data_IF_532108960114
#
_entry.id   IF_532108960114
#
_cell.length_a   1.000
_cell.length_b   1.000
_cell.length_c   1.000
_cell.angle_alpha   90.00
_cell.angle_beta   90.00
_cell.angle_gamma   90.00
#
_symmetry.space_group_name_H-M   'P 1'
#
loop_
_entity.id
_entity.type
_entity.pdbx_description
1 polymer ?
2 branched ?
3 non-polymer ?
4 non-polymer ?
5 non-polymer ?
6 non-polymer ?
7 non-polymer ?
8 water ?
#
# COMPACT_ATOMS: atom_id res chain seq x y z
C UNK A 1 -7.56 11.34 -30.15
N UNK A 2 -6.21 11.64 -30.29
CA UNK A 2 -5.04 10.80 -29.75
C UNK A 2 -4.11 11.46 -28.69
N UNK A 3 -4.12 10.80 -27.53
CA UNK A 3 -4.00 11.43 -26.24
C UNK A 3 -2.55 11.61 -25.83
N UNK A 4 -1.70 10.64 -26.17
CA UNK A 4 -0.31 10.71 -25.85
C UNK A 4 0.63 10.31 -26.96
N UNK A 5 1.78 9.82 -26.54
CA UNK A 5 2.86 9.43 -27.40
C UNK A 5 3.35 8.05 -26.89
N UNK A 6 3.45 7.08 -27.79
CA UNK A 6 3.80 5.71 -27.48
C UNK A 6 5.24 5.46 -27.84
N UNK A 7 5.81 4.44 -27.21
CA UNK A 7 7.20 4.06 -27.39
C UNK A 7 7.28 2.62 -26.99
N UNK A 8 8.39 1.94 -27.35
CA UNK A 8 8.56 0.55 -26.94
C UNK A 8 8.18 0.24 -25.46
N UNK A 9 8.75 0.95 -24.49
CA UNK A 9 8.44 0.60 -23.08
C UNK A 9 7.77 1.73 -22.29
N UNK A 10 6.91 2.52 -22.91
CA UNK A 10 6.39 3.68 -22.23
C UNK A 10 5.19 4.25 -22.91
N UNK A 11 4.42 5.06 -22.17
CA UNK A 11 3.34 5.82 -22.72
C UNK A 11 3.40 7.20 -22.02
N UNK A 12 3.78 8.23 -22.75
CA UNK A 12 3.81 9.58 -22.21
C UNK A 12 2.44 10.19 -22.41
N UNK A 13 1.81 10.69 -21.34
CA UNK A 13 0.46 11.27 -21.48
C UNK A 13 0.43 12.71 -21.99
N UNK A 14 0.97 12.90 -23.19
CA UNK A 14 1.00 14.23 -23.84
C UNK A 14 1.19 14.04 -25.35
N UNK A 15 0.51 14.88 -26.13
CA UNK A 15 0.52 14.73 -27.60
C UNK A 15 1.84 15.19 -28.15
N UNK A 16 2.38 14.47 -29.15
CA UNK A 16 3.60 14.91 -29.85
C UNK A 16 3.34 15.69 -31.16
N UNK A 17 2.20 16.37 -31.27
CA UNK A 17 1.96 17.15 -32.50
C UNK A 17 2.92 18.29 -32.69
N UNK A 18 3.50 18.81 -31.61
CA UNK A 18 4.50 19.87 -31.71
C UNK A 18 5.90 19.32 -31.74
N UNK A 19 6.06 18.00 -31.65
CA UNK A 19 7.40 17.38 -31.78
C UNK A 19 8.33 17.44 -30.55
N UNK A 20 7.84 17.94 -29.42
CA UNK A 20 8.67 18.12 -28.17
C UNK A 20 8.76 16.91 -27.21
N UNK A 21 7.91 15.89 -27.39
CA UNK A 21 7.91 14.72 -26.52
C UNK A 21 9.19 13.94 -26.67
N UNK A 22 9.69 13.42 -25.53
CA UNK A 22 10.90 12.59 -25.44
C UNK A 22 10.64 11.37 -24.60
N UNK A 23 11.45 10.33 -24.83
CA UNK A 23 11.45 9.13 -24.00
C UNK A 23 11.56 9.59 -22.50
N UNK A 24 10.66 9.13 -21.63
CA UNK A 24 10.88 9.38 -20.19
C UNK A 24 12.10 8.63 -19.62
N UNK A 25 12.78 7.80 -20.43
CA UNK A 25 14.07 7.28 -20.03
C UNK A 25 15.27 8.12 -20.48
N UNK A 26 15.06 9.20 -21.21
CA UNK A 26 16.16 9.90 -21.87
C UNK A 26 16.22 11.40 -21.63
N UNK A 27 15.13 12.05 -21.29
CA UNK A 27 15.17 13.49 -21.21
C UNK A 27 14.04 14.04 -20.39
N UNK A 28 14.20 15.27 -19.90
CA UNK A 28 13.22 15.82 -18.97
C UNK A 28 11.86 16.01 -19.57
N UNK A 29 10.82 15.93 -18.74
CA UNK A 29 9.44 15.95 -19.18
C UNK A 29 8.79 17.26 -18.83
N UNK A 30 9.52 18.36 -19.00
CA UNK A 30 9.02 19.69 -18.57
C UNK A 30 7.89 20.27 -19.43
N UNK A 31 7.51 19.57 -20.48
CA UNK A 31 6.28 19.91 -21.24
C UNK A 31 5.00 19.31 -20.64
N UNK A 32 5.13 18.23 -19.85
CA UNK A 32 4.00 17.64 -19.07
C UNK A 32 3.62 18.41 -17.84
N UNK A 33 4.59 19.08 -17.24
CA UNK A 33 4.44 19.74 -15.94
C UNK A 33 5.61 20.63 -15.75
N UNK A 34 5.39 21.72 -15.04
CA UNK A 34 6.46 22.69 -14.83
C UNK A 34 7.55 22.10 -13.93
N UNK A 35 8.78 22.58 -14.09
CA UNK A 35 9.83 22.16 -13.13
C UNK A 35 9.43 22.30 -11.64
N UNK A 36 8.69 23.34 -11.25
CA UNK A 36 8.35 23.45 -9.87
C UNK A 36 7.40 22.33 -9.41
N UNK A 37 6.57 21.83 -10.29
CA UNK A 37 5.70 20.69 -9.96
C UNK A 37 6.53 19.42 -9.77
N UNK A 38 7.59 19.28 -10.54
CA UNK A 38 8.51 18.18 -10.29
C UNK A 38 9.16 18.34 -8.92
N UNK A 39 9.48 19.57 -8.55
CA UNK A 39 10.07 19.85 -7.23
C UNK A 39 9.15 19.46 -6.05
N UNK A 40 7.88 19.85 -6.19
CA UNK A 40 6.80 19.45 -5.29
C UNK A 40 6.61 17.93 -5.21
N UNK A 41 6.74 17.23 -6.32
CA UNK A 41 6.77 15.76 -6.25
C UNK A 41 7.91 15.32 -5.36
N UNK A 42 9.08 15.90 -5.57
CA UNK A 42 10.27 15.57 -4.77
C UNK A 42 10.08 15.94 -3.30
N UNK A 43 9.36 17.05 -3.04
CA UNK A 43 9.11 17.47 -1.70
C UNK A 43 8.22 16.44 -1.03
N UNK A 44 7.21 15.98 -1.75
CA UNK A 44 6.26 15.01 -1.19
C UNK A 44 6.94 13.68 -0.86
N UNK A 45 7.84 13.22 -1.72
CA UNK A 45 8.62 12.04 -1.39
C UNK A 45 9.54 12.29 -0.18
N UNK A 46 10.06 13.51 -0.06
CA UNK A 46 10.93 13.86 1.05
C UNK A 46 10.14 13.76 2.37
N UNK A 47 8.94 14.31 2.41
CA UNK A 47 8.04 14.18 3.53
C UNK A 47 7.77 12.69 3.92
N UNK A 48 7.42 11.87 2.94
CA UNK A 48 7.13 10.46 3.18
C UNK A 48 8.31 9.69 3.66
N UNK A 49 9.51 10.04 3.24
CA UNK A 49 10.75 9.43 3.76
C UNK A 49 11.01 9.89 5.22
N UNK A 50 10.91 11.19 5.47
CA UNK A 50 11.23 11.74 6.77
C UNK A 50 10.24 11.26 7.82
N UNK A 51 8.97 11.06 7.46
CA UNK A 51 7.98 10.50 8.37
C UNK A 51 7.91 8.96 8.32
N UNK A 52 8.05 8.39 7.14
CA UNK A 52 7.80 6.97 6.98
C UNK A 52 8.95 6.12 7.45
N UNK A 53 10.17 6.60 7.26
CA UNK A 53 11.34 5.87 7.74
C UNK A 53 11.33 5.74 9.25
N UNK A 54 11.27 6.85 10.00
CA UNK A 54 11.36 6.66 11.46
C UNK A 54 10.21 5.82 12.04
N UNK A 55 9.00 6.18 11.70
CA UNK A 55 7.83 5.46 12.19
C UNK A 55 7.93 3.94 11.93
N UNK A 56 8.33 3.53 10.76
CA UNK A 56 8.37 2.11 10.48
C UNK A 56 9.59 1.44 11.05
N UNK A 57 10.73 2.12 11.02
CA UNK A 57 11.94 1.63 11.67
C UNK A 57 11.77 1.49 13.22
N UNK A 58 11.29 2.53 13.91
CA UNK A 58 10.90 2.41 15.31
C UNK A 58 10.08 1.16 15.58
N UNK A 59 9.00 0.96 14.84
CA UNK A 59 8.19 -0.24 14.97
C UNK A 59 9.06 -1.53 15.10
N UNK A 60 10.07 -1.67 14.27
CA UNK A 60 10.93 -2.85 14.34
C UNK A 60 11.86 -2.81 15.56
N UNK A 61 12.38 -1.64 15.86
CA UNK A 61 13.42 -1.47 16.85
C UNK A 61 12.84 -1.62 18.26
N UNK A 62 11.76 -0.93 18.54
CA UNK A 62 11.02 -1.09 19.78
C UNK A 62 10.63 -2.56 19.96
N UNK A 63 10.21 -3.23 18.92
CA UNK A 63 9.85 -4.64 19.07
C UNK A 63 11.06 -5.49 19.49
N UNK A 64 12.26 -5.13 19.06
CA UNK A 64 13.48 -5.84 19.46
C UNK A 64 13.85 -5.59 20.96
N UNK A 65 13.40 -4.46 21.51
CA UNK A 65 13.70 -4.08 22.88
C UNK A 65 12.61 -4.44 23.92
N UNK A 66 11.40 -4.84 23.49
CA UNK A 66 10.28 -5.06 24.40
C UNK A 66 9.61 -6.40 24.18
N UNK A 67 9.92 -7.36 25.06
CA UNK A 67 9.43 -8.77 24.98
C UNK A 67 7.92 -8.83 24.86
N UNK A 68 7.20 -7.96 25.55
CA UNK A 68 5.74 -7.98 25.52
C UNK A 68 5.15 -7.83 24.11
N UNK A 69 5.87 -7.13 23.22
CA UNK A 69 5.40 -6.90 21.86
C UNK A 69 5.56 -8.11 20.95
N UNK A 70 6.51 -8.99 21.22
CA UNK A 70 6.74 -10.16 20.36
C UNK A 70 5.76 -11.30 20.45
N UNK A 71 4.46 -11.00 20.45
CA UNK A 71 3.41 -12.00 20.41
C UNK A 71 3.10 -12.39 18.94
N UNK A 72 2.45 -13.56 18.72
CA UNK A 72 2.18 -13.99 17.32
C UNK A 72 1.19 -13.10 16.54
N UNK A 73 0.15 -12.59 17.20
CA UNK A 73 -0.77 -11.60 16.58
C UNK A 73 -0.08 -10.34 16.02
N UNK A 74 1.03 -9.96 16.64
CA UNK A 74 1.81 -8.84 16.19
C UNK A 74 2.79 -9.13 15.03
N UNK A 75 3.03 -10.39 14.67
CA UNK A 75 4.01 -10.66 13.59
C UNK A 75 3.60 -9.97 12.27
N UNK A 76 2.31 -9.90 11.98
CA UNK A 76 1.81 -9.37 10.74
C UNK A 76 1.98 -7.84 10.70
N UNK A 77 2.02 -7.21 11.86
CA UNK A 77 2.32 -5.78 11.97
C UNK A 77 3.80 -5.49 11.78
N UNK A 78 4.67 -6.42 12.14
CA UNK A 78 6.07 -6.27 11.79
C UNK A 78 6.22 -6.33 10.28
N UNK A 79 5.52 -7.29 9.68
CA UNK A 79 5.47 -7.48 8.25
C UNK A 79 5.01 -6.22 7.54
N UNK A 80 4.02 -5.53 8.12
CA UNK A 80 3.53 -4.28 7.58
C UNK A 80 4.61 -3.21 7.59
N UNK A 81 5.36 -3.11 8.67
CA UNK A 81 6.45 -2.13 8.75
C UNK A 81 7.57 -2.45 7.77
N UNK A 82 7.91 -3.73 7.59
CA UNK A 82 8.88 -4.15 6.57
C UNK A 82 8.39 -3.76 5.15
N UNK A 83 7.12 -3.94 4.89
CA UNK A 83 6.54 -3.59 3.60
C UNK A 83 6.64 -2.06 3.36
N UNK A 84 6.24 -1.28 4.36
CA UNK A 84 6.34 0.16 4.30
C UNK A 84 7.77 0.58 3.97
N UNK A 85 8.76 -0.17 4.48
CA UNK A 85 10.16 0.17 4.22
C UNK A 85 10.59 -0.23 2.81
N UNK A 86 10.08 -1.31 2.26
CA UNK A 86 10.27 -1.56 0.84
C UNK A 86 9.77 -0.33 0.05
N UNK A 87 8.61 0.23 0.37
CA UNK A 87 8.13 1.39 -0.35
C UNK A 87 9.05 2.60 -0.14
N UNK A 88 9.59 2.77 1.06
CA UNK A 88 10.43 3.92 1.38
C UNK A 88 11.76 3.87 0.62
N UNK A 89 12.41 2.72 0.64
CA UNK A 89 13.75 2.54 0.09
C UNK A 89 13.77 2.10 -1.36
N UNK A 90 12.78 1.36 -1.81
CA UNK A 90 12.66 1.01 -3.23
C UNK A 90 11.95 2.10 -4.03
N UNK A 91 10.92 2.70 -3.46
CA UNK A 91 10.06 3.65 -4.16
C UNK A 91 10.49 5.09 -3.95
N UNK A 92 10.31 5.57 -2.73
CA UNK A 92 10.34 7.00 -2.44
C UNK A 92 11.71 7.60 -2.67
N UNK A 93 12.79 6.92 -2.29
CA UNK A 93 14.13 7.45 -2.50
C UNK A 93 14.46 7.57 -3.98
N UNK A 94 14.10 6.52 -4.74
CA UNK A 94 14.28 6.52 -6.20
C UNK A 94 13.53 7.68 -6.86
N UNK A 95 12.29 7.87 -6.47
CA UNK A 95 11.48 8.91 -7.07
C UNK A 95 11.93 10.33 -6.69
N UNK A 96 12.48 10.49 -5.50
CA UNK A 96 13.06 11.76 -5.09
C UNK A 96 14.17 12.12 -6.11
N UNK A 97 14.99 11.11 -6.41
CA UNK A 97 16.12 11.28 -7.28
C UNK A 97 15.66 11.55 -8.75
N UNK A 98 14.74 10.73 -9.25
CA UNK A 98 14.26 10.90 -10.62
C UNK A 98 13.46 12.19 -10.78
N UNK A 99 12.57 12.50 -9.85
CA UNK A 99 11.81 13.78 -9.92
C UNK A 99 12.71 15.02 -10.15
N UNK A 100 13.89 15.02 -9.57
CA UNK A 100 14.78 16.22 -9.63
C UNK A 100 15.62 16.28 -10.89
N UNK A 101 15.71 15.15 -11.58
CA UNK A 101 16.02 15.12 -13.02
C UNK A 101 14.88 15.41 -14.01
N UNK A 102 13.63 15.26 -13.59
CA UNK A 102 12.48 15.42 -14.49
C UNK A 102 12.18 14.23 -15.40
N UNK A 103 12.81 13.08 -15.17
CA UNK A 103 12.49 11.84 -15.90
C UNK A 103 13.11 10.61 -15.23
N UNK A 104 12.71 9.43 -15.69
CA UNK A 104 13.18 8.19 -15.12
C UNK A 104 14.57 7.86 -15.58
N UNK A 105 15.55 8.49 -14.91
CA UNK A 105 16.96 8.41 -15.33
C UNK A 105 17.58 7.04 -15.32
N UNK A 106 17.03 6.09 -14.58
CA UNK A 106 17.62 4.72 -14.48
C UNK A 106 17.20 3.79 -15.59
N UNK A 107 16.41 4.27 -16.53
CA UNK A 107 16.11 3.49 -17.70
C UNK A 107 15.15 2.36 -17.44
N UNK A 108 14.88 1.54 -18.47
CA UNK A 108 13.82 0.53 -18.39
C UNK A 108 14.10 -0.60 -17.39
N UNK A 109 15.37 -0.94 -17.13
CA UNK A 109 15.67 -1.98 -16.13
C UNK A 109 15.40 -1.41 -14.72
N UNK A 110 15.87 -0.20 -14.45
CA UNK A 110 15.56 0.49 -13.18
C UNK A 110 14.06 0.71 -12.98
N UNK A 111 13.35 0.89 -14.09
CA UNK A 111 11.91 1.00 -14.05
C UNK A 111 11.29 -0.31 -13.57
N UNK A 112 11.80 -1.43 -14.04
CA UNK A 112 11.35 -2.74 -13.56
C UNK A 112 11.68 -2.95 -12.10
N UNK A 113 12.89 -2.57 -11.69
CA UNK A 113 13.32 -2.68 -10.30
C UNK A 113 12.48 -1.82 -9.36
N UNK A 114 12.38 -0.53 -9.64
CA UNK A 114 11.60 0.35 -8.81
C UNK A 114 10.12 -0.06 -8.80
N UNK A 115 9.59 -0.43 -9.95
CA UNK A 115 8.20 -0.83 -10.00
C UNK A 115 7.96 -2.12 -9.23
N UNK A 116 8.89 -3.05 -9.34
CA UNK A 116 8.77 -4.29 -8.58
C UNK A 116 8.78 -4.07 -7.07
N UNK A 117 9.78 -3.37 -6.56
CA UNK A 117 9.94 -3.20 -5.10
C UNK A 117 8.86 -2.33 -4.50
N UNK A 118 8.44 -1.30 -5.22
CA UNK A 118 7.34 -0.49 -4.75
C UNK A 118 6.01 -1.27 -4.79
N UNK A 119 5.73 -1.95 -5.88
CA UNK A 119 4.50 -2.73 -5.97
C UNK A 119 4.51 -3.87 -4.94
N UNK A 120 5.64 -4.55 -4.80
CA UNK A 120 5.73 -5.60 -3.80
C UNK A 120 5.42 -5.05 -2.42
N UNK A 121 6.08 -3.94 -2.05
CA UNK A 121 5.82 -3.22 -0.78
C UNK A 121 4.35 -2.92 -0.49
N UNK A 122 3.69 -2.20 -1.37
CA UNK A 122 2.26 -1.86 -1.16
C UNK A 122 1.34 -3.08 -1.10
N UNK A 123 1.72 -4.14 -1.81
CA UNK A 123 0.93 -5.38 -1.88
C UNK A 123 1.08 -6.25 -0.62
N UNK A 124 2.32 -6.37 -0.13
CA UNK A 124 2.56 -6.97 1.18
C UNK A 124 1.77 -6.24 2.28
N UNK A 125 1.76 -4.91 2.22
CA UNK A 125 1.00 -4.10 3.18
C UNK A 125 -0.45 -4.39 3.06
N UNK A 126 -0.95 -4.43 1.81
CA UNK A 126 -2.38 -4.65 1.54
C UNK A 126 -2.86 -5.98 2.12
N UNK A 127 -2.17 -7.06 1.77
CA UNK A 127 -2.47 -8.38 2.28
C UNK A 127 -2.21 -8.53 3.79
N UNK A 128 -1.24 -7.79 4.33
CA UNK A 128 -1.03 -7.76 5.76
C UNK A 128 -2.30 -7.27 6.47
N UNK A 129 -2.98 -6.29 5.93
CA UNK A 129 -4.21 -5.80 6.57
C UNK A 129 -5.35 -6.81 6.39
N UNK A 130 -5.29 -7.62 5.33
CA UNK A 130 -6.30 -8.64 5.10
C UNK A 130 -6.11 -9.72 6.15
N UNK A 131 -4.87 -10.23 6.27
CA UNK A 131 -4.54 -11.31 7.16
C UNK A 131 -4.79 -10.93 8.61
N UNK A 132 -4.44 -9.71 9.00
CA UNK A 132 -4.70 -9.23 10.36
C UNK A 132 -6.18 -9.28 10.68
N UNK A 133 -7.03 -8.92 9.71
CA UNK A 133 -8.46 -9.03 9.92
C UNK A 133 -8.88 -10.49 10.06
N UNK A 134 -8.29 -11.39 9.27
CA UNK A 134 -8.63 -12.81 9.36
C UNK A 134 -8.23 -13.29 10.78
N UNK A 135 -6.97 -13.06 11.13
CA UNK A 135 -6.44 -13.43 12.45
C UNK A 135 -7.28 -12.92 13.64
N UNK A 136 -7.72 -11.68 13.60
CA UNK A 136 -8.55 -11.15 14.68
C UNK A 136 -9.96 -11.72 14.73
N UNK A 137 -10.54 -11.94 13.57
CA UNK A 137 -11.84 -12.62 13.43
C UNK A 137 -11.79 -14.00 14.08
N UNK A 138 -10.79 -14.79 13.72
CA UNK A 138 -10.58 -16.12 14.28
C UNK A 138 -10.44 -16.07 15.81
N UNK A 139 -9.55 -15.23 16.32
CA UNK A 139 -9.29 -15.10 17.74
C UNK A 139 -10.53 -14.68 18.55
N UNK A 140 -11.32 -13.78 18.01
CA UNK A 140 -12.45 -13.19 18.75
C UNK A 140 -13.76 -13.95 18.49
N UNK A 141 -14.10 -14.19 17.23
CA UNK A 141 -15.36 -14.85 16.87
C UNK A 141 -15.29 -16.37 17.03
N UNK A 142 -14.08 -16.92 17.04
CA UNK A 142 -13.87 -18.32 17.44
C UNK A 142 -14.66 -19.33 16.58
N UNK A 143 -14.61 -19.15 15.27
CA UNK A 143 -15.49 -19.95 14.40
C UNK A 143 -15.08 -21.44 14.22
N UNK A 144 -13.90 -21.83 14.71
CA UNK A 144 -13.46 -23.22 14.75
C UNK A 144 -13.15 -23.56 16.23
N UNK A 145 -13.88 -24.52 16.82
CA UNK A 145 -13.68 -24.87 18.23
C UNK A 145 -12.42 -25.71 18.44
N UNK A 146 -11.89 -25.61 19.66
CA UNK A 146 -10.60 -26.20 20.04
C UNK A 146 -9.49 -25.82 19.07
N UNK A 147 -9.44 -24.52 18.77
CA UNK A 147 -8.39 -23.91 17.96
C UNK A 147 -7.75 -22.79 18.78
N UNK A 148 -6.42 -22.76 18.82
CA UNK A 148 -5.67 -21.73 19.52
C UNK A 148 -4.65 -21.13 18.53
N UNK A 149 -4.83 -19.85 18.19
CA UNK A 149 -3.94 -19.12 17.30
C UNK A 149 -2.55 -18.98 17.93
N UNK A 150 -1.54 -19.60 17.32
CA UNK A 150 -0.12 -19.41 17.71
C UNK A 150 0.93 -19.11 16.64
N UNK A 151 2.18 -19.07 17.07
CA UNK A 151 3.38 -18.82 16.22
C UNK A 151 3.32 -19.41 14.81
N UNK A 152 2.96 -20.69 14.71
CA UNK A 152 2.87 -21.40 13.42
C UNK A 152 1.97 -20.69 12.43
N UNK A 153 0.80 -20.32 12.90
CA UNK A 153 -0.22 -19.72 12.06
C UNK A 153 0.23 -18.33 11.64
N UNK A 154 0.81 -17.58 12.58
CA UNK A 154 1.34 -16.27 12.31
C UNK A 154 2.41 -16.31 11.20
N UNK A 155 3.33 -17.29 11.26
CA UNK A 155 4.31 -17.51 10.17
C UNK A 155 3.56 -17.75 8.84
N UNK A 156 2.52 -18.57 8.85
CA UNK A 156 1.81 -18.86 7.63
C UNK A 156 1.17 -17.59 7.07
N UNK A 157 0.47 -16.83 7.91
CA UNK A 157 -0.08 -15.49 7.56
C UNK A 157 0.97 -14.57 6.89
N UNK A 158 2.15 -14.47 7.48
CA UNK A 158 3.21 -13.70 6.88
C UNK A 158 3.58 -14.28 5.50
N UNK A 159 3.77 -15.59 5.39
CA UNK A 159 4.17 -16.20 4.11
C UNK A 159 3.11 -15.99 3.01
N UNK A 160 1.86 -16.07 3.42
CA UNK A 160 0.76 -15.87 2.52
C UNK A 160 0.79 -14.48 1.89
N UNK A 161 1.11 -13.45 2.68
CA UNK A 161 1.16 -12.09 2.14
C UNK A 161 2.27 -11.97 1.08
N UNK A 162 3.42 -12.56 1.34
CA UNK A 162 4.52 -12.50 0.39
C UNK A 162 4.19 -13.28 -0.91
N UNK A 163 3.41 -14.36 -0.81
CA UNK A 163 2.97 -15.14 -1.98
C UNK A 163 1.96 -14.33 -2.78
N UNK A 164 0.93 -13.79 -2.12
CA UNK A 164 -0.03 -12.92 -2.82
C UNK A 164 0.62 -11.67 -3.46
N UNK A 165 1.66 -11.13 -2.83
CA UNK A 165 2.30 -9.94 -3.35
C UNK A 165 3.14 -10.31 -4.55
N UNK A 166 3.88 -11.42 -4.50
CA UNK A 166 4.58 -11.94 -5.68
C UNK A 166 3.64 -12.25 -6.85
N UNK A 167 2.43 -12.68 -6.54
CA UNK A 167 1.42 -12.94 -7.57
C UNK A 167 0.94 -11.68 -8.29
N UNK A 168 1.13 -10.52 -7.67
CA UNK A 168 0.84 -9.24 -8.32
C UNK A 168 2.09 -8.66 -9.01
N UNK A 169 3.20 -8.66 -8.31
CA UNK A 169 4.38 -7.89 -8.70
C UNK A 169 5.31 -8.62 -9.65
N UNK A 170 5.27 -9.96 -9.62
CA UNK A 170 6.15 -10.78 -10.47
C UNK A 170 5.72 -10.90 -11.93
N UNK A 171 4.43 -11.14 -12.20
CA UNK A 171 4.05 -11.38 -13.63
C UNK A 171 4.43 -10.27 -14.62
N UNK A 172 4.39 -8.98 -14.22
CA UNK A 172 4.80 -7.95 -15.18
C UNK A 172 6.27 -7.92 -15.50
N UNK A 173 7.10 -8.67 -14.79
CA UNK A 173 8.49 -8.87 -15.16
C UNK A 173 8.65 -9.92 -16.27
N UNK A 174 7.62 -10.71 -16.54
CA UNK A 174 7.77 -11.89 -17.40
C UNK A 174 6.63 -12.07 -18.39
N UNK A 175 5.86 -11.04 -18.70
CA UNK A 175 4.93 -11.11 -19.82
C UNK A 175 3.50 -10.74 -19.61
N UNK A 176 3.06 -10.70 -18.35
CA UNK A 176 1.64 -10.41 -18.08
C UNK A 176 1.55 -9.03 -17.39
N UNK A 177 0.93 -8.08 -18.09
CA UNK A 177 1.14 -6.64 -17.91
C UNK A 177 2.60 -6.26 -18.04
N UNK A 178 2.96 -5.06 -17.60
CA UNK A 178 4.38 -4.63 -17.60
C UNK A 178 4.55 -3.43 -16.69
N UNK A 179 5.80 -3.15 -16.34
CA UNK A 179 6.14 -1.93 -15.62
C UNK A 179 6.50 -0.85 -16.63
N UNK A 180 5.85 0.30 -16.56
CA UNK A 180 6.24 1.49 -17.31
C UNK A 180 6.14 2.73 -16.43
N UNK A 181 6.75 3.85 -16.82
CA UNK A 181 6.53 5.09 -16.07
C UNK A 181 5.10 5.56 -16.00
N UNK A 182 4.64 5.98 -14.80
CA UNK A 182 3.30 6.57 -14.64
C UNK A 182 3.35 8.06 -14.41
N UNK A 183 2.20 8.65 -14.65
CA UNK A 183 1.93 10.06 -14.48
C UNK A 183 2.97 10.97 -15.04
N UNK A 184 3.72 11.59 -14.13
CA UNK A 184 4.72 12.62 -14.47
C UNK A 184 5.98 11.96 -14.97
N UNK A 185 5.99 10.62 -14.97
CA UNK A 185 7.00 9.79 -15.63
C UNK A 185 8.28 9.59 -14.83
N UNK A 186 8.21 9.83 -13.53
CA UNK A 186 9.35 9.72 -12.64
C UNK A 186 9.28 8.50 -11.72
N UNK A 187 8.14 7.81 -11.70
CA UNK A 187 7.99 6.56 -10.96
C UNK A 187 7.39 5.55 -11.92
N UNK A 188 7.57 4.29 -11.61
CA UNK A 188 7.14 3.21 -12.45
C UNK A 188 6.18 2.34 -11.67
N UNK A 189 5.14 1.88 -12.35
CA UNK A 189 4.15 0.98 -11.82
C UNK A 189 3.53 0.13 -12.90
N UNK A 190 2.51 -0.61 -12.51
CA UNK A 190 1.86 -1.56 -13.38
C UNK A 190 1.12 -0.78 -14.44
N UNK A 191 1.23 -1.27 -15.68
CA UNK A 191 0.45 -0.68 -16.77
C UNK A 191 -0.98 -1.22 -16.70
N UNK A 192 -1.82 -0.44 -16.05
CA UNK A 192 -3.21 -0.81 -15.82
C UNK A 192 -4.16 -0.01 -16.70
N UNK A 193 -3.65 0.86 -17.57
CA UNK A 193 -4.47 1.86 -18.24
C UNK A 193 -4.33 1.86 -19.81
N UNK A 194 -3.32 1.21 -20.32
CA UNK A 194 -3.00 1.14 -21.75
C UNK A 194 -3.40 -0.28 -22.19
N UNK A 195 -4.21 -0.38 -23.27
CA UNK A 195 -4.49 -1.72 -23.85
C UNK A 195 -3.24 -2.12 -24.62
N UNK A 196 -2.61 -3.21 -24.22
CA UNK A 196 -1.30 -3.55 -24.77
C UNK A 196 -1.27 -5.04 -24.83
N UNK A 197 -1.74 -5.51 -26.00
CA UNK A 197 -2.15 -6.89 -26.25
C UNK A 197 -0.95 -7.84 -26.17
N UNK A 198 0.23 -7.35 -26.49
CA UNK A 198 1.42 -8.20 -26.49
C UNK A 198 1.69 -8.73 -25.07
N UNK A 199 1.27 -7.98 -24.04
CA UNK A 199 1.43 -8.35 -22.61
C UNK A 199 0.13 -8.65 -21.90
N UNK A 200 -1.01 -8.51 -22.58
CA UNK A 200 -2.32 -8.90 -22.07
C UNK A 200 -2.74 -8.08 -20.88
N UNK A 201 -2.64 -6.78 -21.06
CA UNK A 201 -3.00 -5.87 -20.01
C UNK A 201 -4.45 -6.00 -19.54
N UNK A 202 -5.37 -6.38 -20.42
CA UNK A 202 -6.79 -6.38 -20.09
C UNK A 202 -7.11 -7.47 -19.07
N UNK A 203 -6.58 -8.66 -19.30
CA UNK A 203 -6.80 -9.74 -18.40
C UNK A 203 -6.09 -9.45 -17.05
N UNK A 204 -4.87 -8.90 -17.06
CA UNK A 204 -4.15 -8.65 -15.79
C UNK A 204 -4.89 -7.67 -14.87
N UNK A 205 -5.51 -6.65 -15.44
CA UNK A 205 -6.24 -5.66 -14.68
C UNK A 205 -7.50 -6.26 -14.10
N UNK A 206 -8.12 -7.21 -14.81
CA UNK A 206 -9.33 -7.86 -14.31
C UNK A 206 -8.94 -8.75 -13.14
N UNK A 207 -7.87 -9.52 -13.31
CA UNK A 207 -7.32 -10.32 -12.23
C UNK A 207 -6.98 -9.48 -10.99
N UNK A 208 -6.28 -8.35 -11.20
CA UNK A 208 -5.91 -7.41 -10.10
C UNK A 208 -7.12 -6.89 -9.40
N UNK A 209 -8.07 -6.38 -10.17
CA UNK A 209 -9.31 -5.81 -9.61
C UNK A 209 -10.13 -6.81 -8.77
N UNK A 210 -10.20 -8.06 -9.23
CA UNK A 210 -11.01 -9.10 -8.58
C UNK A 210 -10.25 -9.68 -7.38
N UNK A 211 -9.08 -10.25 -7.65
CA UNK A 211 -8.31 -10.96 -6.64
C UNK A 211 -7.60 -10.03 -5.63
N UNK A 212 -7.12 -8.85 -6.07
CA UNK A 212 -6.34 -7.95 -5.16
C UNK A 212 -7.05 -6.72 -4.68
N UNK A 213 -8.28 -6.51 -5.13
CA UNK A 213 -9.15 -5.51 -4.55
C UNK A 213 -10.49 -6.07 -4.04
N UNK A 214 -11.30 -6.73 -4.89
CA UNK A 214 -12.63 -7.24 -4.44
C UNK A 214 -12.51 -8.33 -3.32
N UNK A 215 -11.75 -9.41 -3.54
CA UNK A 215 -11.53 -10.41 -2.50
C UNK A 215 -11.08 -9.69 -1.19
N UNK A 216 -9.94 -8.93 -1.17
CA UNK A 216 -9.57 -8.18 0.05
C UNK A 216 -10.68 -7.43 0.73
N UNK A 217 -11.47 -6.72 -0.04
CA UNK A 217 -12.50 -5.88 0.51
C UNK A 217 -13.62 -6.70 1.15
N UNK A 218 -13.97 -7.83 0.55
CA UNK A 218 -15.01 -8.70 1.08
C UNK A 218 -14.51 -9.38 2.36
N UNK A 219 -13.33 -9.99 2.31
CA UNK A 219 -12.72 -10.60 3.50
C UNK A 219 -12.64 -9.61 4.68
N UNK A 220 -12.22 -8.38 4.43
CA UNK A 220 -12.14 -7.36 5.50
C UNK A 220 -13.52 -6.99 6.04
N UNK A 221 -14.49 -6.77 5.18
CA UNK A 221 -15.84 -6.38 5.66
C UNK A 221 -16.54 -7.52 6.44
N UNK A 222 -16.30 -8.74 6.02
CA UNK A 222 -16.89 -9.90 6.66
C UNK A 222 -16.24 -10.10 8.02
N UNK A 223 -14.92 -10.23 8.04
CA UNK A 223 -14.20 -10.50 9.27
C UNK A 223 -14.42 -9.44 10.34
N UNK A 224 -14.39 -8.18 9.96
CA UNK A 224 -14.55 -7.10 10.93
C UNK A 224 -16.02 -6.87 11.17
N UNK A 225 -16.86 -7.18 10.18
CA UNK A 225 -18.32 -7.13 10.39
C UNK A 225 -18.75 -8.08 11.50
N UNK A 226 -18.30 -9.33 11.41
CA UNK A 226 -18.50 -10.33 12.45
C UNK A 226 -17.90 -9.93 13.79
N UNK A 227 -16.63 -9.54 13.77
CA UNK A 227 -15.96 -9.17 14.99
C UNK A 227 -16.77 -8.10 15.72
N UNK A 228 -17.32 -7.12 15.01
CA UNK A 228 -18.10 -6.08 15.68
C UNK A 228 -19.41 -6.63 16.24
N UNK A 229 -20.02 -7.54 15.49
CA UNK A 229 -21.23 -8.19 15.96
C UNK A 229 -20.99 -8.96 17.28
N UNK A 230 -20.04 -9.89 17.28
CA UNK A 230 -19.62 -10.61 18.49
C UNK A 230 -19.36 -9.71 19.70
N UNK A 231 -18.54 -8.67 19.52
CA UNK A 231 -18.20 -7.77 20.61
C UNK A 231 -19.43 -7.02 21.13
N UNK A 232 -20.35 -6.67 20.24
CA UNK A 232 -21.53 -5.89 20.61
C UNK A 232 -22.61 -6.74 21.31
N UNK A 233 -22.73 -7.99 20.85
CA UNK A 233 -23.56 -9.00 21.44
C UNK A 233 -23.12 -9.35 22.86
N UNK A 234 -21.81 -9.58 23.02
CA UNK A 234 -21.22 -9.87 24.33
C UNK A 234 -21.36 -8.72 25.32
N UNK A 235 -21.28 -7.50 24.82
CA UNK A 235 -21.38 -6.32 25.67
C UNK A 235 -22.83 -6.06 26.11
N UNK A 236 -23.80 -6.34 25.24
CA UNK A 236 -25.26 -6.22 25.55
C UNK A 236 -25.70 -7.21 26.67
N UNK A 237 -25.01 -8.36 26.71
CA UNK A 237 -25.08 -9.36 27.77
C UNK A 237 -24.25 -9.05 29.00
N UNK A 238 -23.69 -7.84 29.09
CA UNK A 238 -22.85 -7.51 30.23
C UNK A 238 -22.90 -5.98 30.48
N UNK A 239 -24.10 -5.42 30.39
CA UNK A 239 -24.25 -3.98 30.54
C UNK A 239 -23.90 -3.45 31.92
N UNK A 240 -23.77 -4.34 32.91
CA UNK A 240 -23.31 -3.93 34.25
C UNK A 240 -21.86 -3.45 34.25
N UNK A 241 -21.05 -3.92 33.28
CA UNK A 241 -19.62 -3.53 33.17
C UNK A 241 -19.38 -2.28 32.28
N UNK A 242 -18.99 -1.16 32.91
CA UNK A 242 -18.67 0.11 32.19
C UNK A 242 -17.43 -0.11 31.26
N UNK A 243 -16.37 -0.73 31.82
CA UNK A 243 -15.24 -1.33 31.08
C UNK A 243 -15.61 -2.01 29.75
N UNK A 244 -16.43 -3.04 29.82
CA UNK A 244 -16.84 -3.80 28.63
C UNK A 244 -17.55 -2.92 27.60
N UNK A 245 -18.29 -1.94 28.09
CA UNK A 245 -19.04 -1.00 27.26
C UNK A 245 -18.09 -0.01 26.55
N UNK A 246 -17.03 0.39 27.25
CA UNK A 246 -16.06 1.30 26.70
C UNK A 246 -15.20 0.54 25.67
N UNK A 247 -14.71 -0.65 26.03
CA UNK A 247 -13.99 -1.53 25.08
C UNK A 247 -14.78 -1.80 23.76
N UNK A 248 -16.09 -1.90 23.86
CA UNK A 248 -16.95 -2.13 22.71
C UNK A 248 -17.02 -0.89 21.80
N UNK A 249 -17.09 0.29 22.42
CA UNK A 249 -17.02 1.58 21.72
C UNK A 249 -15.66 1.77 21.03
N UNK A 250 -14.58 1.51 21.77
CA UNK A 250 -13.22 1.57 21.25
C UNK A 250 -13.05 0.65 20.04
N UNK A 251 -13.49 -0.60 20.15
CA UNK A 251 -13.30 -1.58 19.08
C UNK A 251 -14.08 -1.14 17.85
N UNK A 252 -15.27 -0.62 18.07
CA UNK A 252 -16.12 -0.25 16.96
C UNK A 252 -15.53 0.95 16.21
N UNK A 253 -15.14 2.01 16.92
CA UNK A 253 -14.50 3.19 16.34
C UNK A 253 -13.23 2.80 15.51
N UNK A 254 -12.34 2.03 16.11
CA UNK A 254 -11.16 1.55 15.43
C UNK A 254 -11.44 0.74 14.16
N UNK A 255 -12.44 -0.12 14.20
CA UNK A 255 -12.79 -0.89 13.02
C UNK A 255 -13.28 0.05 11.90
N UNK A 256 -14.03 1.09 12.26
CA UNK A 256 -14.50 2.04 11.29
C UNK A 256 -13.29 2.76 10.65
N UNK A 257 -12.34 3.18 11.48
CA UNK A 257 -11.14 3.85 11.01
C UNK A 257 -10.33 2.93 10.08
N UNK A 258 -10.15 1.67 10.45
CA UNK A 258 -9.34 0.75 9.64
C UNK A 258 -9.91 0.50 8.26
N UNK A 259 -11.22 0.32 8.21
CA UNK A 259 -11.93 0.03 7.00
C UNK A 259 -11.94 1.29 6.11
N UNK A 260 -12.20 2.46 6.67
CA UNK A 260 -12.08 3.70 5.89
C UNK A 260 -10.65 3.96 5.35
N UNK A 261 -9.65 3.73 6.20
CA UNK A 261 -8.27 3.82 5.78
C UNK A 261 -7.91 2.88 4.62
N UNK A 262 -8.47 1.68 4.59
CA UNK A 262 -8.19 0.73 3.52
C UNK A 262 -8.78 1.24 2.19
N UNK A 263 -9.98 1.81 2.27
CA UNK A 263 -10.63 2.38 1.10
C UNK A 263 -9.86 3.60 0.59
N UNK A 264 -9.52 4.51 1.48
CA UNK A 264 -8.72 5.66 1.08
C UNK A 264 -7.43 5.21 0.36
N UNK A 265 -6.79 4.17 0.86
CA UNK A 265 -5.55 3.71 0.27
C UNK A 265 -5.74 3.10 -1.13
N UNK A 266 -6.75 2.27 -1.31
CA UNK A 266 -6.84 1.48 -2.56
C UNK A 266 -7.99 1.81 -3.50
N UNK A 267 -9.07 2.40 -3.00
CA UNK A 267 -10.19 2.76 -3.87
C UNK A 267 -9.79 3.70 -5.03
N UNK A 268 -8.86 4.66 -4.82
CA UNK A 268 -8.50 5.50 -5.95
C UNK A 268 -7.85 4.73 -7.10
N UNK A 269 -6.89 3.86 -6.82
CA UNK A 269 -6.36 3.01 -7.89
C UNK A 269 -7.48 2.16 -8.53
N UNK A 270 -8.35 1.55 -7.72
CA UNK A 270 -9.39 0.65 -8.24
C UNK A 270 -10.44 1.41 -9.06
N UNK A 271 -10.83 2.59 -8.60
CA UNK A 271 -11.81 3.43 -9.26
C UNK A 271 -11.29 3.99 -10.58
N UNK A 272 -10.08 4.53 -10.55
CA UNK A 272 -9.43 5.04 -11.75
C UNK A 272 -9.23 3.92 -12.78
N UNK A 273 -8.78 2.75 -12.35
CA UNK A 273 -8.61 1.62 -13.27
C UNK A 273 -9.95 1.23 -13.92
N UNK A 274 -11.01 1.23 -13.11
CA UNK A 274 -12.36 0.86 -13.54
C UNK A 274 -12.90 1.89 -14.56
N UNK A 275 -12.87 3.14 -14.17
CA UNK A 275 -13.26 4.23 -15.06
C UNK A 275 -12.52 4.17 -16.42
N UNK A 276 -11.20 4.01 -16.39
CA UNK A 276 -10.40 3.90 -17.62
C UNK A 276 -10.79 2.65 -18.40
N UNK A 277 -11.04 1.55 -17.73
CA UNK A 277 -11.39 0.31 -18.44
C UNK A 277 -12.71 0.47 -19.23
N UNK A 278 -13.67 1.23 -18.68
CA UNK A 278 -14.99 1.43 -19.25
C UNK A 278 -15.15 2.80 -19.91
N UNK A 279 -14.06 3.49 -20.22
CA UNK A 279 -14.10 4.82 -20.91
C UNK A 279 -12.81 4.92 -21.70
N UNK A 280 -12.55 3.86 -22.49
CA UNK A 280 -11.33 3.72 -23.30
C UNK A 280 -11.07 4.83 -24.32
N UNK A 281 -12.09 5.60 -24.71
CA UNK A 281 -11.86 6.78 -25.52
C UNK A 281 -11.74 8.05 -24.71
N UNK A 282 -10.77 8.14 -23.83
CA UNK A 282 -10.61 9.33 -23.00
C UNK A 282 -9.18 9.58 -22.60
N UNK A 283 -8.79 10.85 -22.61
CA UNK A 283 -7.45 11.24 -22.25
C UNK A 283 -7.41 11.42 -20.75
N UNK A 284 -6.26 11.04 -20.20
CA UNK A 284 -5.95 11.13 -18.80
C UNK A 284 -4.58 11.71 -18.66
N UNK A 285 -4.48 12.88 -18.06
CA UNK A 285 -3.20 13.54 -17.94
C UNK A 285 -2.31 13.02 -16.82
N UNK A 286 -1.10 13.57 -16.74
CA UNK A 286 -0.09 13.08 -15.84
C UNK A 286 -0.37 13.37 -14.37
N UNK A 287 -0.87 14.56 -14.05
CA UNK A 287 -1.19 14.93 -12.66
C UNK A 287 -2.34 14.03 -12.17
N UNK A 288 -3.43 13.99 -12.91
CA UNK A 288 -4.51 13.02 -12.66
C UNK A 288 -3.98 11.58 -12.37
N UNK A 289 -2.98 11.11 -13.10
CA UNK A 289 -2.54 9.72 -12.93
C UNK A 289 -1.62 9.54 -11.72
N UNK A 290 -1.19 10.65 -11.14
CA UNK A 290 -0.44 10.70 -9.90
C UNK A 290 -1.32 10.51 -8.62
N UNK A 291 -2.61 10.83 -8.71
CA UNK A 291 -3.51 10.84 -7.55
C UNK A 291 -3.64 9.43 -6.90
N UNK A 292 -3.84 8.36 -7.69
CA UNK A 292 -3.89 7.06 -7.04
C UNK A 292 -2.65 6.74 -6.20
N UNK A 293 -1.46 7.05 -6.74
CA UNK A 293 -0.19 6.82 -6.07
C UNK A 293 -0.04 7.66 -4.81
N UNK A 294 -0.58 8.88 -4.83
CA UNK A 294 -0.50 9.77 -3.69
C UNK A 294 -1.24 9.11 -2.50
N UNK A 295 -2.46 8.65 -2.74
CA UNK A 295 -3.23 7.94 -1.72
C UNK A 295 -2.55 6.65 -1.25
N UNK A 296 -2.06 5.82 -2.17
CA UNK A 296 -1.45 4.56 -1.75
C UNK A 296 -0.12 4.73 -0.98
N UNK A 297 0.78 5.52 -1.56
CA UNK A 297 2.10 5.73 -1.00
C UNK A 297 2.04 6.40 0.37
N UNK A 298 1.09 7.31 0.58
CA UNK A 298 0.98 8.00 1.86
C UNK A 298 0.57 7.06 3.02
N UNK A 299 0.03 5.89 2.69
CA UNK A 299 -0.28 4.85 3.68
C UNK A 299 0.94 4.30 4.36
N UNK A 300 2.13 4.50 3.80
CA UNK A 300 3.35 4.06 4.48
C UNK A 300 3.59 4.93 5.74
N UNK A 301 2.86 6.03 5.87
CA UNK A 301 2.82 6.81 7.08
C UNK A 301 1.51 6.54 7.87
N UNK A 302 0.33 6.58 7.25
CA UNK A 302 -0.92 6.56 8.04
C UNK A 302 -1.30 5.16 8.55
N UNK A 303 -0.92 4.10 7.85
CA UNK A 303 -1.14 2.74 8.37
C UNK A 303 -0.40 2.44 9.67
N UNK A 304 0.90 2.66 9.75
CA UNK A 304 1.53 2.45 11.05
C UNK A 304 1.05 3.43 12.13
N UNK A 305 0.58 4.61 11.79
CA UNK A 305 0.01 5.49 12.81
C UNK A 305 -1.26 4.82 13.36
N UNK A 306 -2.10 4.27 12.48
CA UNK A 306 -3.39 3.71 12.84
C UNK A 306 -3.25 2.35 13.55
N UNK A 307 -2.51 1.43 12.95
CA UNK A 307 -2.38 0.06 13.47
C UNK A 307 -1.36 -0.12 14.59
N UNK A 308 -0.43 0.82 14.73
CA UNK A 308 0.68 0.63 15.64
C UNK A 308 0.75 1.78 16.62
N UNK A 309 0.84 3.01 16.15
CA UNK A 309 1.00 4.12 17.06
C UNK A 309 -0.18 4.31 18.00
N UNK A 310 -1.38 3.90 17.59
CA UNK A 310 -2.60 4.14 18.39
C UNK A 310 -2.91 3.04 19.40
N UNK A 311 -2.18 1.93 19.27
CA UNK A 311 -2.13 0.86 20.24
C UNK A 311 -1.24 1.22 21.46
N UNK A 312 -1.81 1.22 22.67
CA UNK A 312 -1.10 1.75 23.89
C UNK A 312 0.15 0.96 24.38
N UNK A 313 0.17 -0.35 24.14
CA UNK A 313 1.37 -1.17 24.35
C UNK A 313 2.55 -0.58 23.58
N UNK A 314 2.48 -0.59 22.23
CA UNK A 314 3.56 0.00 21.43
C UNK A 314 3.85 1.42 21.86
N UNK A 315 2.83 2.22 22.14
CA UNK A 315 3.11 3.65 22.45
C UNK A 315 3.99 3.86 23.71
N UNK A 316 3.71 3.09 24.77
CA UNK A 316 4.55 3.08 25.98
C UNK A 316 5.97 2.68 25.66
N UNK A 317 6.12 1.53 25.02
CA UNK A 317 7.46 1.04 24.66
C UNK A 317 8.29 2.00 23.81
N UNK A 318 7.63 2.73 22.93
CA UNK A 318 8.30 3.66 22.04
C UNK A 318 8.81 4.84 22.85
N UNK A 319 7.95 5.39 23.73
CA UNK A 319 8.36 6.53 24.59
C UNK A 319 9.55 6.12 25.46
N UNK A 320 9.40 4.97 26.13
CA UNK A 320 10.49 4.35 26.87
C UNK A 320 11.75 4.28 26.04
N UNK A 321 11.67 3.70 24.84
CA UNK A 321 12.85 3.55 23.99
C UNK A 321 13.43 4.93 23.60
N UNK A 322 12.57 5.90 23.31
CA UNK A 322 13.03 7.23 22.93
C UNK A 322 13.58 8.00 24.12
N UNK A 323 13.07 7.73 25.31
CA UNK A 323 13.61 8.31 26.55
C UNK A 323 14.66 7.40 27.28
N UNK A 324 15.45 6.66 26.49
CA UNK A 324 16.62 5.89 26.95
C UNK A 324 16.38 4.88 28.10
N UNK A 325 15.16 4.41 28.28
CA UNK A 325 14.83 3.43 29.34
C UNK A 325 13.84 3.81 30.43
N UNK A 326 13.32 5.05 30.45
CA UNK A 326 12.41 5.51 31.53
C UNK A 326 11.00 5.94 31.10
N UNK A 327 10.08 5.85 32.09
CA UNK A 327 8.59 5.92 32.01
C UNK A 327 8.00 4.49 31.95
X LIG B 1 8.15 13.29 -31.03
X LIG B 1 8.98 11.99 -30.99
X LIG B 1 10.43 12.32 -31.30
X LIG B 1 10.51 13.04 -32.62
X LIG B 1 9.57 14.26 -32.66
X LIG B 1 9.52 14.93 -34.02
X LIG B 1 8.71 10.13 -29.33
X LIG B 1 8.83 9.81 -27.87
X LIG B 1 8.94 11.40 -29.67
X LIG B 1 11.26 11.14 -31.31
X LIG B 1 11.84 13.53 -32.75
X LIG B 1 8.24 13.93 -32.29
X LIG B 1 9.04 13.99 -35.00
X LIG B 1 8.48 9.26 -30.12
X LIG B 2 12.56 13.32 -33.95
X LIG B 2 13.65 14.37 -34.01
X LIG B 2 14.44 14.14 -35.26
X LIG B 2 14.93 12.70 -35.32
X LIG B 2 13.78 11.73 -35.17
X LIG B 2 14.28 10.29 -35.20
X LIG B 2 13.05 16.52 -32.90
X LIG B 2 12.34 17.83 -33.12
X LIG B 2 13.10 15.70 -33.98
X LIG B 2 15.58 15.01 -35.24
X LIG B 2 15.57 12.47 -36.57
X LIG B 2 13.09 11.97 -33.96
X LIG B 2 13.18 9.43 -35.00
X LIG B 2 13.51 16.24 -31.79
X LIG B 3 17.00 12.38 -36.58
X LIG B 3 17.37 11.63 -37.85
X LIG B 3 18.84 11.28 -37.82
X LIG B 3 19.77 12.38 -37.27
X LIG B 3 19.11 13.24 -36.15
X LIG B 3 19.97 14.40 -35.58
X LIG B 3 17.10 12.40 -39.01
X LIG B 3 19.17 10.90 -39.16
X LIG B 3 20.89 11.70 -36.68
X LIG B 3 17.76 13.61 -36.57
X LIG B 3 20.45 15.40 -36.50
X LIG B 4 19.42 9.48 -39.27
X LIG B 4 20.20 9.13 -40.50
X LIG B 4 19.41 9.54 -41.75
X LIG B 4 17.94 9.12 -41.77
X LIG B 4 17.30 9.04 -40.38
X LIG B 4 16.14 8.04 -40.36
X LIG B 4 20.38 7.71 -40.42
X LIG B 4 20.01 8.94 -42.87
X LIG B 4 17.19 10.10 -42.51
X LIG B 4 18.26 8.69 -39.36
X LIG B 4 15.19 8.43 -39.35
X LIG B 5 19.52 16.42 -37.00
X LIG B 5 18.45 17.02 -36.04
X LIG B 5 17.66 18.18 -36.71
X LIG B 5 18.63 19.22 -37.26
X LIG B 5 19.59 18.53 -38.24
X LIG B 5 20.60 19.46 -38.92
X LIG B 5 18.98 17.54 -34.81
X LIG B 5 16.76 18.80 -35.77
X LIG B 5 17.89 20.30 -37.87
X LIG B 5 20.31 17.50 -37.54
X LIG B 5 21.19 18.74 -40.02
X LIG C 1 -5.64 -2.58 -7.43
X LIG C 1 -6.98 -2.32 -8.12
X LIG C 1 -6.97 -2.79 -9.57
X LIG C 1 -5.92 -2.05 -10.36
X LIG C 1 -4.57 -2.20 -9.71
X LIG C 1 -4.44 -2.30 -8.35
X LIG C 1 -3.09 -2.39 -7.76
X LIG C 1 -2.36 -1.30 -7.53
X LIG C 1 -1.05 -1.36 -6.86
X LIG C 1 -0.24 -0.30 -7.07
X LIG C 1 0.95 0.05 -6.31
X LIG C 1 1.43 1.28 -6.50
X LIG C 1 2.59 1.87 -5.77
X LIG C 1 3.12 3.03 -6.24
X LIG C 1 4.10 3.85 -5.54
X LIG C 1 -5.53 -4.02 -6.93
X LIG C 1 -5.62 -1.67 -6.21
X LIG C 1 -3.38 -2.14 -10.60
X LIG C 1 -0.64 -2.57 -6.06
X LIG C 1 3.10 1.23 -4.50
X LIG D 1 -12.07 -3.87 -14.38
X LIG D 1 -11.67 -5.02 -14.68
X LIG D 1 -11.28 -3.01 -13.87
X LIG D 1 -13.55 -3.64 -14.68
X LIG E 1 3.10 -20.50 20.32
X LIG E 1 2.39 -21.35 19.74
X LIG E 1 2.63 -19.35 20.59
X LIG E 1 4.53 -20.87 20.66
X LIG F 1 -22.93 1.89 15.54
X LIG F 1 -23.05 0.78 14.66
X LIG F 1 -24.17 1.96 16.44
X LIG F 1 -25.39 1.80 15.72
X LIG F 1 -24.08 3.28 17.21
X LIG F 1 -25.24 3.47 18.01
X LIG F 1 -22.83 3.20 18.09
X LIG F 1 -22.64 4.37 18.90
X LIG F 1 -21.57 2.96 17.23
X LIG F 1 -21.76 1.81 16.37
X LIG F 1 -20.32 2.85 18.13
X LIG F 1 -20.56 2.03 19.28
X LIG F 1 -22.19 0.87 13.52
X LIG F 1 -21.55 -0.49 13.25
X LIG F 1 -20.21 -0.38 12.53
X LIG F 1 -20.02 -1.56 11.59
X LIG F 1 -18.56 -1.83 11.30
X LIG F 1 -18.42 -2.30 9.86
X LIG F 1 -17.07 -2.98 9.66
X LIG F 1 -17.09 -3.77 8.37
X LIG G 1 12.69 11.36 26.55
X LIG G 1 13.08 11.82 27.62
X LIG G 1 13.30 11.98 25.27
X LIG G 1 12.51 13.10 24.55
X LIG G 1 13.34 14.00 23.59
X LIG G 1 12.76 14.20 22.16
X LIG G 1 13.00 15.60 21.51
X LIG G 1 12.00 16.01 20.40
X LIG G 1 12.55 16.04 18.96
X LIG G 1 11.57 16.49 17.84
X LIG G 1 12.32 16.68 16.50
X LIG G 1 11.49 17.03 15.22
X LIG G 1 12.36 17.72 14.15
X LIG G 1 12.00 17.51 12.67
X LIG G 1 13.17 17.70 11.69
X LIG G 1 14.25 16.56 11.68
X LIG G 1 15.58 16.80 10.93
X LIG H 1 17.50 9.41 26.01
X LIG H 1 16.68 9.69 26.89
X LIG H 1 17.85 10.44 24.92
X LIG H 1 16.92 11.66 24.83
X LIG H 1 17.52 12.82 24.01
X LIG H 1 18.23 13.90 24.87
X LIG H 1 18.74 15.11 24.06
X LIG H 1 17.64 16.15 23.81
X LIG H 1 17.88 17.06 22.60
X LIG H 1 16.57 17.70 22.11
X LIG H 1 16.74 18.68 20.95
X LIG H 1 16.07 18.20 19.66
X LIG H 1 16.39 19.07 18.44
X LIG H 1 16.82 18.29 17.17
X LIG H 1 16.68 19.10 15.88
X LIG H 1 17.94 19.15 15.01
X LIG H 1 17.71 19.87 13.70
X LIG I 1 20.44 17.51 -13.02
X LIG I 1 20.74 16.47 -12.06
X LIG I 1 21.78 17.92 -13.65
X LIG I 1 22.30 19.03 -12.88
X LIG I 1 21.77 18.33 -15.14
X LIG I 1 22.89 17.70 -15.79
X LIG I 1 20.53 17.98 -15.96
X LIG I 1 20.50 19.00 -16.98
X LIG I 1 19.23 17.91 -15.11
X LIG I 1 19.51 17.03 -14.00
X LIG I 1 17.93 17.44 -15.86
X LIG I 1 16.78 18.34 -15.69
X LIG I 1 19.93 16.42 -10.88
X LIG I 1 20.67 15.76 -9.72
X LIG I 1 19.67 15.35 -8.63
X LIG I 1 20.36 15.08 -7.29
X LIG I 1 19.41 14.41 -6.29
X LIG I 1 19.65 14.77 -4.83
X LIG I 1 19.39 13.63 -3.84
X LIG I 1 18.99 14.08 -2.43
X LIG J 1 -3.50 16.65 -16.04
X LIG J 1 -3.81 16.71 -17.50
X LIG J 1 -3.93 15.33 -15.52
X LIG J 1 -2.06 16.91 -15.76
X LIG J 1 -4.28 17.74 -15.40
#
# INVERSE_FOLDING_TARGET
XMCGTEGPNFYVPFSNKTGVVRSPFEAPQYYLAEPWQFSMLAAYMFLLIMLGFPINFLTLYVTVQHKKLRTPLNYILLNLAVADLFMVFGGFTTILYTSLHGYFVFGPTGCNLEGFFATLGGEIALWSLVVLAIERYVVVCKPMSNFRFGENHAIMGVAFTWVMALACAAPPLVGWSRYIPEGMQCSCGIDYYTPHEETNNESFVIYMFVVHFIIPLIVIFFCYGQLVFTVKEAAAQQQESATTQKAEKEVTRMVIIMVIAFLICWLPYAGVAFYIFTHQGSCFGPIFMTIPAFFAKTSAVYNPVIYIMMNKQFRNCMVTTLCCGKNPLGDDEASTTVSKTETSQVAPA
NAG C1 C2 C3 C4 C5 C6 C7 C8 N2 O3 O4 O5 O6 O7
NAG C1 C2 C3 C4 C5 C6 C7 C8 N2 O3 O4 O5 O6 O7
BMA C1 C2 C3 C4 C5 C6 O2 O3 O4 O5 O6
MAN C1 C2 C3 C4 C5 C6 O2 O3 O4 O5 O6
BMA C1 C2 C3 C4 C5 C6 O2 O3 O4 O5 O6
RET C1 C2 C3 C4 C5 C6 C7 C8 C9 C10 C11 C12 C13 C14 C15 C16 C17 C18 C19 C20
ACT C O OXT CH3
ACT C O OXT CH3
BOG C1 O1 C2 O2 C3 O3 C4 O4 C5 O5 C6 O6 C1' C2' C3' C4' C5' C6' C7' C8'
PLM C1 O2 C2 C3 C4 C5 C6 C7 C8 C9 CA CB CC CD CE CF CG
PLM C1 O2 C2 C3 C4 C5 C6 C7 C8 C9 CA CB CC CD CE CF CG
BOG C1 O1 C2 O2 C3 O3 C4 O4 C5 O5 C6 O6 C1' C2' C3' C4' C5' C6' C7' C8'
SO4 S O1 O2 O3 O4
#
